data_IF_666647706128
#
_entry.id   IF_666647706128
#
_cell.length_a   1.000
_cell.length_b   1.000
_cell.length_c   1.000
_cell.angle_alpha   90.00
_cell.angle_beta   90.00
_cell.angle_gamma   90.00
#
_symmetry.space_group_name_H-M   'P 1'
#
loop_
_entity.id
_entity.type
_entity.pdbx_description
1 polymer ?
#
# COMPACT_ATOMS: atom_id res chain seq x y z
N UNK A 1 25.50 22.23 -9.02
CA UNK A 1 24.36 23.19 -8.34
C UNK A 1 23.98 22.10 -7.70
N UNK A 2 24.61 21.78 -6.38
CA UNK A 2 23.28 20.69 -5.73
C UNK A 2 22.39 21.63 -4.93
N UNK A 3 20.78 21.10 -4.98
CA UNK A 3 20.08 21.98 -4.14
C UNK A 3 20.13 21.13 -3.51
N UNK A 4 20.33 21.87 -2.11
CA UNK A 4 20.30 21.25 -0.28
C UNK A 4 19.16 21.50 0.34
N UNK A 5 18.61 19.79 -0.17
CA UNK A 5 17.17 19.80 0.65
C UNK A 5 17.28 20.00 1.85
N UNK A 6 16.47 20.94 2.62
CA UNK A 6 16.78 20.70 3.59
C UNK A 6 15.25 20.12 4.52
N UNK A 7 15.92 19.01 4.84
CA UNK A 7 15.07 18.23 6.15
C UNK A 7 14.77 18.80 7.18
N UNK A 8 13.57 18.88 7.77
CA UNK A 8 13.21 19.60 8.95
C UNK A 8 12.61 18.23 9.97
N UNK A 9 13.12 17.53 10.70
CA UNK A 9 12.57 16.55 11.55
C UNK A 9 11.68 17.27 13.27
N UNK A 10 10.97 16.41 13.03
CA UNK A 10 9.87 16.47 13.68
C UNK A 10 9.51 15.80 14.78
N UNK A 11 10.10 16.15 16.13
CA UNK A 11 10.17 14.79 17.35
C UNK A 11 8.67 14.97 18.16
N UNK A 12 7.83 13.82 17.98
CA UNK A 12 6.89 13.25 18.40
C UNK A 12 7.22 13.00 19.83
N UNK A 13 6.20 13.36 21.08
CA UNK A 13 6.18 12.76 22.64
C UNK A 13 5.81 11.53 22.40
N UNK A 14 6.25 10.53 23.65
CA UNK A 14 5.96 9.58 23.76
C UNK A 14 4.13 8.93 23.76
N UNK A 15 3.45 10.09 24.47
CA UNK A 15 2.21 10.02 24.74
C UNK A 15 1.11 10.92 23.78
N UNK A 16 1.90 11.16 22.59
CA UNK A 16 1.23 11.57 21.56
C UNK A 16 0.23 11.01 20.38
N UNK A 17 -0.34 9.39 20.61
CA UNK A 17 -1.01 8.47 20.10
C UNK A 17 -1.89 8.93 18.65
N UNK A 18 -2.23 10.43 19.21
CA UNK A 18 -3.34 11.10 18.23
C UNK A 18 -2.47 11.93 17.17
N UNK A 19 -0.78 11.73 17.30
CA UNK A 19 0.13 12.66 16.63
C UNK A 19 0.56 11.85 15.22
N UNK A 20 0.61 10.23 15.75
CA UNK A 20 0.97 9.30 14.92
C UNK A 20 0.26 8.28 14.51
N UNK A 21 -1.12 8.60 15.32
CA UNK A 21 -1.99 7.32 14.83
C UNK A 21 -2.50 7.36 13.12
N UNK A 22 -2.02 7.91 12.35
CA UNK A 22 -2.16 8.25 11.16
C UNK A 22 -1.05 7.39 10.49
N UNK A 23 -0.05 7.15 10.64
CA UNK A 23 1.74 6.64 10.42
C UNK A 23 0.79 4.77 11.04
N UNK A 24 0.22 4.98 12.39
CA UNK A 24 0.33 3.61 13.06
C UNK A 24 -1.03 3.06 11.89
N UNK A 25 -2.23 3.61 11.57
CA UNK A 25 -3.29 2.75 10.99
C UNK A 25 -2.64 2.38 9.82
N UNK A 26 -1.81 3.31 8.88
CA UNK A 26 -1.29 3.25 7.53
C UNK A 26 -1.10 1.83 7.86
N UNK A 27 0.38 1.70 8.90
CA UNK A 27 1.27 0.43 8.87
C UNK A 27 0.40 -0.64 9.27
N UNK A 28 -0.89 -0.55 10.10
CA UNK A 28 -1.89 -1.83 10.17
C UNK A 28 -2.25 -2.56 9.13
N UNK A 29 -2.58 -1.28 8.31
CA UNK A 29 -3.20 -1.56 6.65
C UNK A 29 -2.36 -2.37 5.52
N UNK A 30 -1.21 -2.03 5.50
CA UNK A 30 0.05 -2.54 4.91
C UNK A 30 0.00 -3.91 5.43
N UNK A 31 0.50 -3.87 7.04
CA UNK A 31 0.97 -5.43 7.51
C UNK A 31 -0.11 -6.71 7.34
N UNK A 32 -1.73 -5.98 7.38
CA UNK A 32 -2.74 -6.83 7.04
C UNK A 32 -2.89 -7.19 5.16
N UNK A 33 -2.76 -6.15 4.36
CA UNK A 33 -2.46 -6.37 3.16
C UNK A 33 -1.26 -7.50 3.04
N UNK A 34 0.06 -7.05 3.26
CA UNK A 34 0.98 -8.11 3.34
C UNK A 34 0.35 -9.44 3.87
N UNK A 35 -0.16 -9.90 4.63
CA UNK A 35 -0.30 -11.37 5.18
C UNK A 35 -1.01 -12.26 4.57
N UNK A 36 -2.66 -11.23 3.86
CA UNK A 36 -2.99 -11.99 3.00
C UNK A 36 -2.21 -12.25 1.53
N UNK A 37 -1.65 -11.46 1.04
CA UNK A 37 -0.90 -11.67 -0.02
C UNK A 37 0.04 -12.57 0.27
N UNK A 38 0.88 -12.82 1.10
CA UNK A 38 1.47 -13.80 1.80
C UNK A 38 0.64 -15.36 1.56
N UNK A 39 -0.16 -15.39 2.18
CA UNK A 39 -1.23 -16.38 2.28
C UNK A 39 -1.52 -17.18 1.23
N UNK A 40 -2.05 -15.79 0.56
CA UNK A 40 -2.80 -16.43 -0.94
C UNK A 40 -1.64 -16.88 -2.00
N UNK A 41 -0.06 -16.47 -1.65
CA UNK A 41 0.99 -16.93 -2.79
C UNK A 41 1.89 -17.30 -1.64
N UNK A 42 2.23 -18.23 -1.26
CA UNK A 42 2.78 -18.58 -0.34
C UNK A 42 4.29 -18.73 -1.04
N UNK A 43 4.64 -19.30 -2.24
CA UNK A 43 5.81 -19.12 -3.05
C UNK A 43 6.26 -18.08 -3.46
N UNK A 44 5.64 -16.69 -2.88
CA UNK A 44 5.84 -15.69 -3.62
C UNK A 44 7.17 -14.78 -2.84
N UNK A 45 8.31 -14.35 -3.07
CA UNK A 45 9.12 -13.53 -2.80
C UNK A 45 8.72 -12.55 -1.75
N UNK A 46 9.36 -12.35 -0.43
CA UNK A 46 8.97 -11.15 0.39
C UNK A 46 8.82 -9.88 0.16
N UNK A 47 9.81 -9.56 -0.74
CA UNK A 47 9.94 -8.57 -1.61
C UNK A 47 8.84 -8.04 -2.49
N UNK A 48 8.39 -9.30 -3.39
CA UNK A 48 7.43 -9.22 -4.41
C UNK A 48 5.58 -8.85 -3.63
N UNK A 49 5.79 -10.01 -1.85
CA UNK A 49 4.67 -9.48 -1.51
C UNK A 49 4.54 -8.05 -0.99
N UNK A 50 5.31 -7.26 -0.56
CA UNK A 50 5.60 -6.24 -0.09
C UNK A 50 5.58 -5.01 -1.25
N UNK A 51 6.08 -5.47 -2.41
CA UNK A 51 5.54 -4.95 -3.42
C UNK A 51 4.10 -4.32 -3.83
N UNK A 52 3.32 -6.26 -3.98
CA UNK A 52 1.82 -5.97 -4.09
C UNK A 52 1.23 -5.15 -2.92
N UNK A 53 1.77 -5.43 -1.59
CA UNK A 53 0.87 -5.07 -0.38
C UNK A 53 0.97 -3.32 -0.79
N UNK A 54 1.94 -2.87 -1.03
CA UNK A 54 1.93 -1.38 -0.94
C UNK A 54 1.12 -0.91 -2.34
N UNK A 55 1.32 -1.54 -3.14
CA UNK A 55 0.69 -1.04 -4.76
C UNK A 55 -0.86 -1.20 -4.05
N UNK A 56 -1.67 -2.27 -3.52
CA UNK A 56 -3.05 -2.50 -3.11
C UNK A 56 -3.11 -1.59 -2.11
N UNK A 57 -2.85 -1.07 -1.29
CA UNK A 57 -2.68 0.30 0.02
C UNK A 57 -3.36 1.76 -1.00
N UNK A 58 -1.78 1.92 -1.89
CA UNK A 58 -2.15 2.77 -2.72
C UNK A 58 -2.98 3.04 -3.88
N UNK A 59 -3.50 1.95 -4.74
CA UNK A 59 -4.46 1.66 -5.30
C UNK A 59 -5.99 1.65 -4.58
N UNK A 60 -6.13 1.78 -3.49
CA UNK A 60 -7.73 1.30 -2.87
C UNK A 60 -7.84 2.80 -2.33
N UNK A 61 -9.03 3.11 -2.22
CA UNK A 61 -9.76 4.12 -1.72
C UNK A 61 -10.22 4.00 -0.43
N UNK A 62 -9.82 5.07 0.38
CA UNK A 62 -9.74 5.47 1.97
C UNK A 62 -11.39 5.34 2.19
N UNK A 63 -11.81 6.24 3.08
CA UNK A 63 -12.85 6.13 3.71
C UNK A 63 -13.58 7.02 2.78
N UNK A 64 -12.89 8.42 2.75
CA UNK A 64 -13.55 9.45 1.69
C UNK A 64 -13.56 9.16 0.81
N UNK A 65 -13.27 8.53 -0.20
CA UNK A 65 -13.65 8.05 -2.05
C UNK A 65 -12.51 8.36 -2.44
N UNK A 66 -11.35 8.50 -1.67
CA UNK A 66 -10.15 9.52 -1.85
C UNK A 66 -8.83 8.03 -2.53
N UNK A 67 -8.09 8.05 -3.03
CA UNK A 67 -7.29 6.52 -3.89
C UNK A 67 -5.75 7.78 -3.71
N UNK A 68 -4.67 7.42 -2.96
CA UNK A 68 -3.64 7.77 -3.08
C UNK A 68 -2.70 8.04 -4.39
N UNK A 69 -2.59 6.89 -5.08
CA UNK A 69 -2.40 6.77 -6.48
C UNK A 69 -2.69 8.05 -7.26
N UNK A 70 -4.04 8.61 -7.32
CA UNK A 70 -4.66 9.06 -7.97
C UNK A 70 -4.62 10.71 -7.23
N UNK A 71 -3.94 10.83 -5.66
CA UNK A 71 -3.80 11.86 -5.64
C UNK A 71 -2.96 12.39 -5.69
N UNK A 72 -1.73 11.62 -6.24
CA UNK A 72 -0.55 11.94 -6.32
C UNK A 72 -0.22 11.84 -7.75
N UNK A 73 -0.78 10.91 -8.78
CA UNK A 73 -0.58 10.85 -10.23
C UNK A 73 -0.81 10.83 -10.87
N UNK A 74 -2.34 11.33 -10.58
CA UNK A 74 -4.02 11.38 -11.38
C UNK A 74 -4.49 10.95 -12.19
N UNK A 75 -3.90 9.22 -12.31
CA UNK A 75 -3.55 8.58 -13.31
C UNK A 75 -3.36 7.21 -12.65
N UNK A 76 -3.84 6.12 -12.79
CA UNK A 76 -3.24 5.08 -11.96
C UNK A 76 -2.05 4.02 -13.30
N UNK A 77 -0.56 4.59 -12.63
CA UNK A 77 0.20 4.06 -13.47
C UNK A 77 0.06 2.53 -13.92
N UNK A 78 -0.22 2.47 -15.45
CA UNK A 78 0.20 1.01 -15.77
C UNK A 78 1.13 -0.25 -15.32
N UNK A 79 0.30 -0.63 -15.23
CA UNK A 79 1.44 -1.88 -14.68
C UNK A 79 2.20 -2.27 -15.93
N UNK A 80 3.52 -1.82 -15.66
CA UNK A 80 4.48 -2.02 -16.88
C UNK A 80 5.15 -3.45 -16.42
N UNK A 81 5.23 -4.32 -17.79
CA UNK A 81 5.51 -5.21 -18.17
C UNK A 81 7.76 -4.98 -17.79
N UNK A 82 7.99 -5.44 -16.41
CA UNK A 82 9.21 -5.62 -16.26
C UNK A 82 9.82 -7.10 -15.84
N UNK A 83 9.05 -8.41 -16.29
CA UNK A 83 9.81 -9.28 -16.92
C UNK A 83 9.34 -10.56 -17.15
N UNK A 84 9.23 -11.53 -18.35
CA UNK A 84 8.41 -12.03 -19.12
C UNK A 84 8.80 -13.39 -18.83
N UNK A 85 7.98 -14.44 -19.20
CA UNK A 85 6.62 -14.36 -19.40
C UNK A 85 5.83 -15.30 -17.94
N UNK A 86 5.25 -15.53 -17.40
CA UNK A 86 4.30 -16.09 -16.54
C UNK A 86 2.49 -15.98 -16.06
N UNK A 87 1.76 -17.10 -15.92
CA UNK A 87 0.71 -17.15 -15.84
C UNK A 87 0.24 -15.96 -14.83
N UNK A 88 1.06 -15.37 -14.52
CA UNK A 88 0.64 -14.77 -12.96
C UNK A 88 0.28 -13.24 -13.14
N UNK A 89 0.19 -12.45 -14.03
CA UNK A 89 -0.71 -11.36 -14.20
C UNK A 89 -2.24 -11.25 -13.55
N UNK A 90 -2.64 -11.98 -14.13
CA UNK A 90 -3.85 -12.28 -13.87
C UNK A 90 -4.22 -12.85 -12.11
N UNK A 91 -3.05 -13.97 -11.86
CA UNK A 91 -3.20 -14.00 -10.47
C UNK A 91 -2.77 -12.69 -9.35
N UNK A 92 -1.55 -11.80 -9.72
CA UNK A 92 -1.29 -10.55 -9.28
C UNK A 92 -2.73 -9.64 -9.12
N UNK A 93 -3.34 -9.89 -9.78
CA UNK A 93 -4.21 -9.00 -10.12
C UNK A 93 -5.20 -9.44 -9.09
N UNK A 94 -5.84 -10.30 -9.42
CA UNK A 94 -6.62 -11.23 -8.39
C UNK A 94 -6.39 -10.97 -6.94
N UNK A 95 -5.10 -10.92 -6.20
CA UNK A 95 -4.41 -11.09 -5.80
C UNK A 95 -4.49 -9.77 -4.64
N UNK A 96 -4.32 -8.62 -5.80
CA UNK A 96 -3.95 -7.22 -5.53
C UNK A 96 -5.41 -6.97 -5.08
N UNK A 97 -6.43 -7.35 -6.01
CA UNK A 97 -8.00 -6.90 -5.84
C UNK A 97 -8.50 -7.54 -4.44
N UNK A 98 -8.49 -8.92 -4.21
CA UNK A 98 -8.94 -9.15 -2.62
C UNK A 98 -8.10 -8.63 -2.00
N UNK A 99 -6.93 -7.86 -2.11
CA UNK A 99 -6.19 -6.69 -0.98
C UNK A 99 -7.25 -5.74 -0.90
N UNK A 100 -7.11 -4.94 -2.05
CA UNK A 100 -8.30 -4.28 -1.63
C UNK A 100 -9.23 -4.07 -1.26
N UNK A 101 -10.13 -5.33 -1.40
CA UNK A 101 -11.34 -4.84 -0.87
C UNK A 101 -11.31 -5.34 0.43
N UNK A 102 -10.13 -6.43 1.16
CA UNK A 102 -10.12 -6.14 2.08
C UNK A 102 -9.99 -4.99 3.16
N UNK A 103 -8.48 -3.72 2.44
CA UNK A 103 -8.46 -2.55 3.14
C UNK A 103 -9.47 -1.46 2.82
N UNK A 104 -10.52 -1.93 2.26
CA UNK A 104 -11.67 -0.86 2.40
C UNK A 104 -12.44 -1.67 3.37
N UNK A 105 -12.58 -2.90 3.83
CA UNK A 105 -13.57 -3.33 4.73
C UNK A 105 -12.79 -2.69 6.00
N UNK A 106 -11.38 -2.46 6.03
CA UNK A 106 -10.92 -1.66 7.34
C UNK A 106 -11.23 -0.18 7.21
N UNK A 107 -11.29 0.30 6.41
CA UNK A 107 -11.88 1.63 6.20
C UNK A 107 -12.96 2.13 6.59
N UNK A 108 -13.88 1.09 6.52
CA UNK A 108 -15.24 1.09 6.83
C UNK A 108 -16.35 0.77 7.72
N UNK A 109 -15.01 -0.24 9.07
CA UNK A 109 -15.33 -0.42 10.39
C UNK A 109 -14.89 0.83 11.42
N UNK A 110 -14.69 1.98 11.09
CA UNK A 110 -14.81 3.15 12.08
C UNK A 110 -15.76 4.20 11.42
#
# INVERSE_FOLDING_TARGET
MQERTSMMMVSVPIEAHWLIGTIEHYHAVLYRSYEIISEEVPELAPELALQMAVKAVNDTTGPDGYVPTLLIFRAYPRMMEYSPPTPMVAQRAATVKKAMTEVQRLHTVH
#
